data_IF_511879046329
#
_entry.id   IF_511879046329
#
_cell.length_a   1.000
_cell.length_b   1.000
_cell.length_c   1.000
_cell.angle_alpha   90.00
_cell.angle_beta   90.00
_cell.angle_gamma   90.00
#
_symmetry.space_group_name_H-M   'P 1'
#
loop_
_entity.id
_entity.type
_entity.pdbx_description
1 polymer ?
#
# COMPACT_ATOMS: atom_id res chain seq x y z
N UNK A 1 -19.75 1.51 18.37
CA UNK A 1 -19.39 0.88 17.65
C UNK A 1 -18.07 1.15 16.76
N UNK A 2 -17.01 0.13 17.41
CA UNK A 2 -15.72 0.50 16.65
C UNK A 2 -15.49 -0.62 15.05
N UNK A 3 -15.57 0.22 14.76
CA UNK A 3 -14.93 -0.52 13.24
C UNK A 3 -14.18 -1.08 13.29
N UNK A 4 -14.15 -2.75 13.23
CA UNK A 4 -12.78 -3.10 13.04
C UNK A 4 -12.11 -2.24 12.12
N UNK A 5 -10.71 -1.82 12.98
CA UNK A 5 -9.78 -1.07 11.34
C UNK A 5 -9.38 -1.96 10.83
N UNK A 6 -9.86 -2.41 9.55
CA UNK A 6 -9.49 -3.52 8.51
C UNK A 6 -8.28 -2.84 7.73
N UNK A 7 -7.38 -3.42 8.16
CA UNK A 7 -5.61 -3.15 7.90
C UNK A 7 -5.73 -3.93 6.60
N UNK A 8 -5.24 -3.34 4.96
CA UNK A 8 -5.11 -4.05 4.03
C UNK A 8 -3.68 -4.24 4.13
N UNK A 9 -3.01 -4.56 2.67
CA UNK A 9 -1.73 -5.04 2.79
C UNK A 9 -1.64 -5.22 1.11
N UNK A 10 -0.42 -4.52 0.39
CA UNK A 10 0.20 -4.91 -0.76
C UNK A 10 1.27 -5.55 -1.04
N UNK A 11 1.88 -6.48 -0.92
CA UNK A 11 3.00 -6.70 -1.43
C UNK A 11 3.29 -7.06 -2.97
N UNK A 12 4.44 -5.96 -3.23
CA UNK A 12 4.53 -5.89 -4.33
C UNK A 12 6.31 -6.74 -4.75
N UNK A 13 6.60 -7.59 -6.00
CA UNK A 13 7.95 -7.55 -5.77
C UNK A 13 8.31 -7.16 -6.51
N UNK A 14 10.32 -6.73 -6.85
CA UNK A 14 11.03 -5.93 -7.23
C UNK A 14 10.86 -6.26 -9.19
N UNK A 15 10.52 -7.25 -9.41
CA UNK A 15 9.51 -6.87 -10.79
C UNK A 15 8.89 -6.41 -10.82
N UNK A 16 7.78 -6.30 -9.84
CA UNK A 16 6.38 -6.14 -10.14
C UNK A 16 6.52 -4.07 -10.19
N UNK A 17 7.57 -3.51 -9.53
CA UNK A 17 7.92 -2.19 -9.02
C UNK A 17 8.59 -1.79 -10.39
N UNK A 18 9.28 -2.93 -11.29
CA UNK A 18 9.40 -2.56 -12.53
C UNK A 18 8.58 -2.56 -13.35
N UNK A 19 7.80 -3.57 -13.55
CA UNK A 19 6.89 -4.21 -14.65
C UNK A 19 5.40 -2.96 -14.50
N UNK A 20 5.47 -2.82 -13.57
CA UNK A 20 4.24 -2.69 -12.69
C UNK A 20 4.06 -1.14 -12.15
N UNK A 21 4.36 -0.05 -12.41
CA UNK A 21 4.51 1.30 -11.79
C UNK A 21 3.25 1.69 -11.58
N UNK A 22 2.16 1.14 -12.09
CA UNK A 22 0.82 2.27 -12.16
C UNK A 22 0.24 1.46 -10.65
N UNK A 23 0.67 0.33 -10.25
CA UNK A 23 -0.07 0.20 -8.48
C UNK A 23 0.68 0.93 -7.72
N UNK A 24 2.11 1.54 -7.30
CA UNK A 24 2.43 2.51 -6.74
C UNK A 24 1.79 3.83 -7.17
N UNK A 25 1.81 4.19 -8.06
CA UNK A 25 0.91 5.55 -8.75
C UNK A 25 -0.59 5.41 -7.69
N UNK A 26 -1.05 4.71 -8.42
CA UNK A 26 -2.49 4.70 -7.73
C UNK A 26 -2.71 4.52 -6.30
N UNK A 27 -1.78 3.98 -5.15
CA UNK A 27 -1.23 3.49 -3.81
C UNK A 27 -1.35 5.32 -3.61
N UNK A 28 -0.25 6.01 -4.28
CA UNK A 28 -0.14 7.10 -3.85
C UNK A 28 -1.18 8.23 -4.05
N UNK A 29 -2.12 7.93 -5.24
CA UNK A 29 -2.96 8.88 -5.52
C UNK A 29 -4.50 8.80 -4.68
N UNK A 30 -4.31 7.33 -4.12
CA UNK A 30 -5.11 7.57 -2.89
C UNK A 30 -4.93 7.67 -1.59
N UNK A 31 -3.51 8.11 -1.30
CA UNK A 31 -3.03 8.86 0.11
C UNK A 31 -3.35 10.12 -0.59
N UNK A 32 -2.84 10.73 -1.30
CA UNK A 32 -3.29 12.05 -1.75
C UNK A 32 -4.42 12.75 -1.67
N UNK A 33 -5.38 11.82 -2.06
CA UNK A 33 -7.03 12.13 -1.70
C UNK A 33 -7.58 11.09 -0.73
N UNK A 34 -7.06 11.23 0.20
CA UNK A 34 -6.84 11.04 1.67
C UNK A 34 -7.77 9.36 1.72
N UNK A 35 -7.93 9.13 0.91
CA UNK A 35 -8.91 7.46 0.63
C UNK A 35 -8.52 6.56 1.36
N UNK A 36 -6.84 6.52 1.77
CA UNK A 36 -6.21 5.39 2.51
C UNK A 36 -5.25 5.85 3.48
N UNK A 37 -4.63 5.45 4.44
CA UNK A 37 -3.53 6.05 5.86
C UNK A 37 -2.96 5.12 5.33
N UNK A 38 -1.51 5.20 5.46
CA UNK A 38 -0.58 4.09 4.95
C UNK A 38 -0.17 4.35 6.98
N UNK A 39 -0.08 2.75 7.33
CA UNK A 39 0.08 2.38 8.37
C UNK A 39 1.78 2.25 8.94
N UNK A 40 2.14 1.06 8.10
CA UNK A 40 3.70 0.14 7.84
C UNK A 40 3.84 0.08 6.15
N UNK A 41 5.14 0.49 6.25
CA UNK A 41 5.87 -0.05 4.90
C UNK A 41 7.46 -0.59 5.42
N UNK A 42 7.68 -1.92 4.93
CA UNK A 42 8.23 -3.09 4.82
C UNK A 42 8.90 -3.09 4.13
N UNK A 43 10.17 -3.30 3.49
CA UNK A 43 10.67 -3.58 2.38
C UNK A 43 12.15 -4.63 3.09
N UNK A 44 11.95 -6.22 2.42
CA UNK A 44 12.46 -7.36 2.57
C UNK A 44 13.19 -7.74 1.38
N UNK A 45 14.50 -7.48 0.75
CA UNK A 45 14.65 -8.43 -0.28
C UNK A 45 14.57 -7.94 -1.42
N UNK A 46 13.80 -8.34 -2.26
CA UNK A 46 12.97 -8.10 -3.12
C UNK A 46 11.49 -7.89 -3.47
N UNK A 47 11.17 -7.51 -2.29
CA UNK A 47 9.65 -7.05 -1.59
C UNK A 47 9.87 -5.85 -0.99
N UNK A 48 8.83 -5.35 -1.41
CA UNK A 48 8.28 -4.24 -0.89
C UNK A 48 6.71 -4.34 -0.19
N UNK A 49 6.50 -4.37 1.01
CA UNK A 49 4.79 -4.53 1.44
C UNK A 49 4.47 -2.99 2.07
N UNK A 50 3.12 -2.80 1.83
CA UNK A 50 2.64 -1.46 2.33
C UNK A 50 0.99 -1.72 2.90
N UNK A 51 1.43 -1.62 3.97
CA UNK A 51 -0.03 -1.85 4.99
C UNK A 51 -0.69 -0.51 5.19
N UNK A 52 -1.93 -0.56 5.14
CA UNK A 52 -2.36 0.69 4.98
C UNK A 52 -4.34 0.53 5.39
N UNK A 53 -4.71 1.76 6.02
CA UNK A 53 -6.31 1.59 6.11
C UNK A 53 -7.67 2.49 5.70
N UNK A 54 -8.51 1.88 5.25
CA UNK A 54 -9.40 3.09 4.37
C UNK A 54 -9.45 4.33 5.74
N UNK A 55 -9.91 5.39 4.70
CA UNK A 55 -10.41 6.82 5.98
C UNK A 55 -11.65 6.95 5.74
#
# INVERSE_FOLDING_TARGET
>A
MEQPHVFERVTLLRDDLVRWPAVLRELKSMVETSKIRIVDIRREDDRLTIVYRKL
#
